data_IF_366764815786
#
_entry.id   IF_366764815786
#
_cell.length_a   1.000
_cell.length_b   1.000
_cell.length_c   1.000
_cell.angle_alpha   90.00
_cell.angle_beta   90.00
_cell.angle_gamma   90.00
#
_symmetry.space_group_name_H-M   'P 1'
#
loop_
_entity.id
_entity.type
_entity.pdbx_description
1 polymer ?
#
# COMPACT_ATOMS: atom_id res chain seq x y z
N UNK A 1 -42.23 34.30 -40.48
CA UNK A 1 -41.20 34.97 -39.73
C UNK A 1 -41.16 35.01 -38.20
N UNK A 2 -42.62 34.48 -37.71
CA UNK A 2 -42.61 34.50 -35.74
C UNK A 2 -42.52 33.41 -35.56
N UNK A 3 -42.77 32.09 -36.03
CA UNK A 3 -42.65 30.50 -35.95
C UNK A 3 -41.07 29.96 -35.56
N UNK A 4 -40.74 30.80 -36.48
CA UNK A 4 -38.86 30.00 -37.05
C UNK A 4 -38.07 30.97 -35.56
N UNK A 5 -38.61 32.00 -35.16
CA UNK A 5 -38.47 32.66 -33.69
C UNK A 5 -38.09 32.29 -32.44
N UNK A 6 -40.08 31.37 -32.32
CA UNK A 6 -40.66 30.73 -31.50
C UNK A 6 -39.71 28.97 -30.80
N UNK A 7 -39.43 28.72 -32.56
CA UNK A 7 -38.69 26.84 -32.56
C UNK A 7 -37.29 26.97 -32.50
N UNK A 8 -36.82 28.50 -32.46
CA UNK A 8 -35.62 28.44 -32.01
C UNK A 8 -34.86 28.42 -30.80
N UNK A 9 -36.02 29.44 -30.29
CA UNK A 9 -35.75 29.65 -28.45
C UNK A 9 -36.03 28.37 -27.95
N UNK A 10 -37.11 27.79 -27.89
CA UNK A 10 -37.46 26.56 -27.82
C UNK A 10 -36.00 25.42 -28.01
N UNK A 11 -35.12 25.27 -28.91
CA UNK A 11 -34.58 24.52 -29.16
C UNK A 11 -32.94 25.15 -28.40
N UNK A 12 -33.02 25.85 -28.14
CA UNK A 12 -31.52 26.52 -27.50
C UNK A 12 -32.22 26.72 -25.80
N UNK A 13 -33.54 25.98 -25.40
CA UNK A 13 -33.76 25.76 -24.12
C UNK A 13 -33.73 24.66 -23.57
N UNK A 14 -34.40 23.75 -24.68
CA UNK A 14 -33.91 21.92 -24.86
C UNK A 14 -32.40 22.12 -24.66
N UNK A 15 -31.45 22.56 -25.47
CA UNK A 15 -30.01 22.41 -25.53
C UNK A 15 -29.20 22.95 -24.33
N UNK A 16 -29.70 24.02 -23.56
CA UNK A 16 -29.05 24.24 -22.05
C UNK A 16 -29.53 23.31 -21.49
N UNK A 17 -30.88 22.95 -21.24
CA UNK A 17 -31.27 22.15 -20.28
C UNK A 17 -30.12 20.42 -20.50
N UNK A 18 -30.11 20.29 -21.19
CA UNK A 18 -29.35 19.11 -21.58
C UNK A 18 -27.58 18.88 -21.32
N UNK A 19 -27.12 20.26 -21.62
CA UNK A 19 -25.90 20.73 -21.39
C UNK A 19 -25.80 20.65 -19.89
N UNK A 20 -26.78 21.21 -18.77
CA UNK A 20 -26.85 20.89 -17.72
C UNK A 20 -26.66 19.60 -17.08
N UNK A 21 -27.75 18.82 -18.10
CA UNK A 21 -27.85 17.32 -17.27
C UNK A 21 -26.67 16.68 -18.07
N UNK A 22 -25.75 16.72 -18.90
CA UNK A 22 -24.32 16.18 -19.13
C UNK A 22 -23.50 16.71 -18.23
N UNK A 23 -23.57 17.81 -17.29
CA UNK A 23 -22.42 18.22 -16.33
C UNK A 23 -22.79 17.55 -15.19
N UNK A 24 -24.29 17.49 -14.87
CA UNK A 24 -24.59 16.52 -13.66
C UNK A 24 -24.30 15.23 -13.79
N UNK A 25 -24.56 14.74 -14.66
CA UNK A 25 -24.07 13.10 -15.25
C UNK A 25 -22.35 12.91 -15.11
N UNK A 26 -21.62 13.65 -15.90
CA UNK A 26 -19.84 13.98 -15.79
C UNK A 26 -19.52 13.80 -14.40
N UNK A 27 -20.48 14.64 -13.34
CA UNK A 27 -19.84 15.40 -12.27
C UNK A 27 -20.40 13.78 -11.37
N UNK A 28 -21.48 13.13 -11.05
CA UNK A 28 -21.78 11.84 -10.84
C UNK A 28 -20.78 10.79 -11.38
N UNK A 29 -20.68 10.62 -12.56
CA UNK A 29 -19.71 9.64 -12.51
C UNK A 29 -18.02 9.78 -12.14
N UNK A 30 -17.46 10.86 -11.98
CA UNK A 30 -16.18 10.83 -11.42
C UNK A 30 -16.29 11.12 -10.09
N UNK A 31 -17.69 11.20 -9.22
CA UNK A 31 -17.85 10.71 -7.55
C UNK A 31 -17.78 9.20 -7.76
N UNK A 32 -18.81 8.54 -8.56
CA UNK A 32 -18.97 6.77 -8.48
C UNK A 32 -17.19 6.42 -8.86
N UNK A 33 -16.51 6.40 -9.87
CA UNK A 33 -15.39 6.27 -9.69
C UNK A 33 -14.37 6.38 -8.83
N UNK A 34 -14.04 7.55 -8.50
CA UNK A 34 -13.97 7.93 -7.10
C UNK A 34 -13.93 6.92 -5.73
N UNK A 35 -14.97 6.40 -5.99
CA UNK A 35 -15.77 5.89 -4.41
C UNK A 35 -15.45 4.38 -4.77
N UNK A 36 -15.67 4.26 -6.34
CA UNK A 36 -14.61 3.10 -6.40
C UNK A 36 -14.11 2.41 -6.03
N UNK A 37 -12.74 3.60 -6.63
CA UNK A 37 -11.63 3.14 -6.44
C UNK A 37 -10.86 2.97 -4.93
N UNK A 38 -11.62 3.49 -3.99
CA UNK A 38 -11.55 3.58 -2.59
C UNK A 38 -12.05 2.41 -2.05
N UNK A 39 -12.98 1.61 -2.56
CA UNK A 39 -13.67 0.56 -2.29
C UNK A 39 -12.80 -0.64 -2.58
N UNK A 40 -12.00 -0.42 -3.99
CA UNK A 40 -11.54 -1.19 -4.05
C UNK A 40 -10.10 -1.41 -3.38
N UNK A 41 -9.09 -0.29 -3.07
CA UNK A 41 -8.32 -0.19 -1.85
C UNK A 41 -8.51 -0.74 -0.92
N UNK A 42 -9.77 -0.22 0.02
CA UNK A 42 -10.29 -1.01 1.17
C UNK A 42 -9.93 -2.12 1.29
N UNK A 43 -10.73 -2.60 0.32
CA UNK A 43 -11.01 -4.23 0.17
C UNK A 43 -10.01 -5.05 -0.27
N UNK A 44 -8.87 -4.68 -0.94
CA UNK A 44 -7.60 -5.75 -0.99
C UNK A 44 -6.51 -5.28 0.34
N UNK A 45 -7.00 -4.22 0.99
CA UNK A 45 -6.61 -4.23 2.66
C UNK A 45 -7.04 -4.88 3.64
N UNK A 46 -8.36 -5.29 3.06
CA UNK A 46 -9.21 -6.68 3.98
C UNK A 46 -8.88 -7.81 3.58
N UNK A 47 -8.67 -7.84 2.49
CA UNK A 47 -8.26 -9.54 2.34
C UNK A 47 -7.02 -9.97 2.43
N UNK A 48 -6.00 -8.79 2.49
CA UNK A 48 -4.60 -9.65 2.97
C UNK A 48 -4.58 -8.93 4.58
N UNK A 49 -5.58 -8.38 5.39
CA UNK A 49 -5.62 -8.96 6.87
C UNK A 49 -6.38 -10.15 7.22
N UNK A 50 -7.06 -10.94 6.06
CA UNK A 50 -7.76 -11.92 6.51
C UNK A 50 -6.74 -13.11 5.82
N UNK A 51 -6.10 -12.77 5.23
CA UNK A 51 -4.77 -13.86 4.77
C UNK A 51 -4.04 -14.17 5.94
N UNK A 52 -3.15 -12.92 6.01
CA UNK A 52 -2.39 -13.11 7.59
C UNK A 52 -3.04 -13.35 8.75
N UNK A 53 -4.02 -13.04 8.87
CA UNK A 53 -4.50 -13.74 9.86
C UNK A 53 -4.92 -15.38 10.15
N UNK A 54 -5.47 -15.83 8.44
CA UNK A 54 -5.77 -17.35 8.57
C UNK A 54 -3.77 -17.39 8.45
N UNK A 55 -2.76 -17.67 8.11
CA UNK A 55 -1.24 -17.70 8.00
C UNK A 55 -1.13 -17.61 9.68
N UNK A 56 -1.24 -16.46 10.94
CA UNK A 56 -1.04 -16.72 12.03
C UNK A 56 -1.55 -17.13 12.50
N UNK A 57 -2.99 -17.81 12.53
CA UNK A 57 -3.70 -19.15 13.01
C UNK A 57 -3.67 -20.61 12.56
N UNK A 58 -2.54 -20.84 11.43
CA UNK A 58 -2.56 -22.19 10.71
C UNK A 58 -0.89 -22.44 10.89
N UNK A 59 0.03 -21.92 11.13
CA UNK A 59 1.28 -21.76 11.91
C UNK A 59 1.98 -21.39 12.69
N UNK A 60 2.32 -22.65 13.22
CA UNK A 60 3.26 -21.91 14.32
C UNK A 60 4.58 -21.95 14.09
N UNK A 61 4.88 -21.13 12.74
CA UNK A 61 6.74 -21.34 11.95
C UNK A 61 6.51 -19.52 12.10
N UNK A 62 6.36 -18.98 12.91
CA UNK A 62 6.48 -17.36 12.46
C UNK A 62 7.33 -16.66 11.98
N UNK A 63 8.46 -17.27 11.27
CA UNK A 63 9.79 -16.54 10.46
C UNK A 63 8.09 -16.88 8.98
N UNK A 64 8.28 -18.21 9.23
CA UNK A 64 7.26 -17.72 7.73
C UNK A 64 5.79 -17.18 7.52
N UNK A 65 5.51 -16.90 8.43
CA UNK A 65 4.31 -15.88 8.58
C UNK A 65 4.58 -14.55 8.26
N UNK A 66 6.09 -13.94 9.26
CA UNK A 66 6.15 -12.97 8.64
C UNK A 66 7.10 -12.47 7.19
N UNK A 67 7.66 -13.88 6.43
CA UNK A 67 7.67 -13.24 5.27
C UNK A 67 6.51 -13.40 4.38
N UNK A 68 5.69 -14.28 4.65
CA UNK A 68 3.92 -13.85 3.44
C UNK A 68 3.37 -12.88 4.11
N UNK A 69 3.44 -12.08 5.21
CA UNK A 69 3.38 -10.47 5.55
C UNK A 69 4.31 -9.42 4.50
N UNK A 70 5.41 -9.58 4.49
CA UNK A 70 6.47 -9.00 3.98
C UNK A 70 6.02 -9.07 2.31
N UNK A 71 5.48 -10.01 1.85
CA UNK A 71 5.36 -10.41 0.95
C UNK A 71 4.19 -9.73 -0.02
N UNK A 72 3.21 -9.66 1.15
CA UNK A 72 1.87 -9.07 0.47
C UNK A 72 1.67 -8.15 0.74
N UNK A 73 2.71 -7.26 1.49
CA UNK A 73 3.04 -5.94 1.38
C UNK A 73 3.42 -5.37 -0.16
N UNK A 74 4.39 -6.15 -0.14
CA UNK A 74 5.34 -5.84 -1.44
C UNK A 74 3.77 -6.35 -2.56
N UNK A 75 3.12 -7.40 -2.85
CA UNK A 75 2.56 -7.74 -4.04
C UNK A 75 1.28 -6.90 -4.33
N UNK A 76 0.44 -6.88 -2.79
CA UNK A 76 -1.14 -6.19 -2.75
C UNK A 76 -0.87 -4.87 -2.61
N UNK A 77 -0.05 -3.98 -2.17
CA UNK A 77 0.07 -2.78 -1.97
C UNK A 77 0.43 -1.77 -2.48
N UNK A 78 1.69 -2.57 -3.59
CA UNK A 78 2.67 -2.22 -4.52
C UNK A 78 3.67 -1.34 -3.57
N UNK A 79 3.99 -1.77 -2.77
CA UNK A 79 5.10 -1.34 -1.62
C UNK A 79 6.86 -1.84 -2.69
N UNK A 80 7.84 -0.43 -2.79
CA UNK A 80 8.92 -1.62 -3.37
C UNK A 80 9.35 -2.41 -2.62
N UNK A 81 9.27 -2.31 -1.29
CA UNK A 81 10.46 -3.01 -0.09
C UNK A 81 9.51 -2.97 0.92
N UNK A 82 9.61 -4.05 2.30
CA UNK A 82 8.63 -3.71 3.16
C UNK A 82 9.86 -4.70 4.01
N UNK A 83 9.90 -4.47 5.34
CA UNK A 83 10.85 -5.18 6.47
C UNK A 83 9.78 -5.10 7.26
N UNK A 84 10.57 -6.28 7.99
CA UNK A 84 10.04 -6.50 9.71
C UNK A 84 11.01 -6.36 11.07
N UNK A 85 10.91 -5.61 11.90
CA UNK A 85 12.43 -5.20 12.37
C UNK A 85 11.48 -6.19 14.01
N UNK A 86 12.21 -7.05 14.64
CA UNK A 86 11.62 -7.38 16.18
C UNK A 86 12.81 -6.74 16.83
N UNK A 87 12.40 -5.76 18.22
CA UNK A 87 13.83 -5.42 19.34
C UNK A 87 14.15 -6.84 19.93
N UNK A 88 15.29 -6.73 20.20
CA UNK A 88 15.78 -7.71 21.55
C UNK A 88 14.89 -7.28 22.48
N UNK A 89 15.31 -8.58 23.25
CA UNK A 89 14.39 -8.48 24.72
C UNK A 89 14.70 -7.55 25.52
N UNK A 90 16.14 -7.11 25.38
CA UNK A 90 16.84 -5.85 26.71
C UNK A 90 16.36 -4.55 25.61
N UNK A 91 15.89 -4.51 24.80
CA UNK A 91 15.06 -3.30 23.87
C UNK A 91 15.60 -1.88 23.52
N UNK A 92 17.63 -3.07 23.17
CA UNK A 92 18.56 -2.26 22.81
C UNK A 92 18.55 -2.11 21.21
N UNK A 93 18.51 -3.55 20.32
CA UNK A 93 18.82 -3.81 19.10
C UNK A 93 17.78 -3.81 18.55
N UNK A 94 17.54 -3.46 17.37
CA UNK A 94 16.57 -4.40 16.31
C UNK A 94 17.24 -5.33 15.77
N UNK A 95 16.70 -6.38 15.19
CA UNK A 95 16.61 -7.06 14.37
C UNK A 95 15.93 -8.03 13.25
N UNK A 96 16.51 -7.83 11.67
CA UNK A 96 15.85 -8.28 10.78
C UNK A 96 14.99 -9.23 10.55
N UNK A 97 13.32 -9.70 11.01
CA UNK A 97 12.80 -10.66 11.36
C UNK A 97 12.33 -10.92 9.42
N UNK A 98 12.24 -10.37 8.50
CA UNK A 98 11.60 -10.43 7.57
C UNK A 98 12.03 -9.23 6.53
N UNK A 99 12.17 -9.35 5.05
CA UNK A 99 11.92 -8.43 4.26
C UNK A 99 11.73 -8.76 2.93
N UNK A 100 11.13 -8.42 1.88
CA UNK A 100 10.45 -8.73 0.73
C UNK A 100 10.89 -7.18 0.10
N UNK A 101 10.89 -7.52 -1.44
CA UNK A 101 11.51 -6.02 -2.24
C UNK A 101 11.06 -6.33 -4.05
N UNK A 102 10.88 -5.52 -4.79
CA UNK A 102 10.07 -6.00 -5.82
C UNK A 102 11.36 -6.48 -6.77
N UNK A 103 11.45 -8.02 -7.19
CA UNK A 103 12.22 -8.45 -8.05
C UNK A 103 13.31 -8.33 -9.02
N UNK A 104 12.95 -6.80 -9.56
CA UNK A 104 13.95 -6.24 -10.63
C UNK A 104 15.48 -5.82 -9.57
N UNK A 105 15.36 -6.63 -8.12
CA UNK A 105 16.74 -6.18 -7.76
C UNK A 105 17.43 -7.26 -7.18
N UNK A 106 16.45 -8.48 -7.36
CA UNK A 106 16.80 -9.37 -5.71
C UNK A 106 17.71 -10.56 -6.20
N UNK A 107 18.49 -10.73 -7.05
CA UNK A 107 19.14 -12.55 -7.86
C UNK A 107 20.71 -12.35 -6.52
N UNK A 108 21.27 -10.76 -6.74
CA UNK A 108 21.96 -10.82 -5.56
C UNK A 108 22.25 -10.15 -4.15
N UNK A 109 21.16 -9.39 -4.11
CA UNK A 109 21.04 -9.01 -2.88
C UNK A 109 20.89 -9.74 -1.44
N UNK A 110 19.88 -10.76 -1.87
CA UNK A 110 19.21 -11.19 -0.50
C UNK A 110 19.84 -12.38 -0.08
N UNK A 111 21.17 -12.28 -0.56
CA UNK A 111 21.74 -13.19 0.94
C UNK A 111 22.99 -12.27 1.23
N UNK A 112 23.46 -11.25 0.71
CA UNK A 112 24.72 -10.93 1.11
C UNK A 112 24.21 -9.51 1.90
N UNK A 113 22.94 -8.59 1.62
CA UNK A 113 22.68 -7.75 2.50
C UNK A 113 21.85 -7.98 3.87
N UNK A 114 21.59 -9.47 4.08
CA UNK A 114 21.04 -10.03 5.00
C UNK A 114 21.77 -10.07 6.13
N UNK A 115 23.35 -10.67 5.62
CA UNK A 115 24.49 -11.30 6.52
C UNK A 115 25.57 -9.34 6.69
N UNK A 116 25.23 -8.26 6.19
CA UNK A 116 26.12 -6.98 6.16
C UNK A 116 25.44 -5.96 6.97
N UNK A 117 23.70 -6.07 6.58
CA UNK A 117 22.97 -5.43 7.75
C UNK A 117 23.30 -5.59 9.28
N UNK A 118 23.02 -7.61 9.81
CA UNK A 118 23.21 -7.64 10.45
C UNK A 118 24.52 -7.32 11.14
N UNK A 119 25.68 -7.45 10.85
CA UNK A 119 26.83 -7.14 10.97
C UNK A 119 27.15 -5.70 11.75
N UNK A 120 26.59 -4.86 10.34
CA UNK A 120 26.33 -3.16 11.34
C UNK A 120 25.78 -2.69 11.87
N UNK A 121 24.81 -3.30 12.00
CA UNK A 121 23.61 -2.88 13.39
C UNK A 121 24.22 -3.17 14.45
N UNK A 122 24.65 -4.42 14.86
CA UNK A 122 25.42 -5.19 15.99
C UNK A 122 25.86 -4.23 16.41
N UNK A 123 27.37 -3.65 15.63
CA UNK A 123 28.05 -2.91 15.87
C UNK A 123 28.73 -1.45 15.94
N UNK A 124 26.98 -0.80 15.87
CA UNK A 124 26.68 0.09 16.10
C UNK A 124 26.06 0.30 17.91
N UNK A 125 25.45 -0.64 18.21
CA UNK A 125 24.91 -0.91 19.44
C UNK A 125 25.67 -1.35 20.63
N UNK A 126 26.90 -2.30 20.06
CA UNK A 126 28.01 -2.33 20.69
C UNK A 126 28.68 -1.31 21.25
N UNK A 127 29.09 -0.21 20.35
CA UNK A 127 30.09 0.80 20.33
C UNK A 127 29.29 2.12 21.32
N UNK A 128 27.85 2.07 21.43
CA UNK A 128 27.40 2.67 22.19
C UNK A 128 26.62 2.26 23.78
N UNK A 129 26.64 0.73 23.84
CA UNK A 129 26.96 0.56 24.91
C UNK A 129 28.13 0.75 26.01
N UNK A 130 29.32 0.97 25.22
CA UNK A 130 30.78 0.94 25.72
C UNK A 130 30.91 2.76 25.89
N UNK A 131 30.05 3.45 25.10
CA UNK A 131 30.23 5.09 25.82
C UNK A 131 29.19 5.13 26.84
N UNK A 132 28.07 4.16 26.91
CA UNK A 132 27.46 4.98 28.10
C UNK A 132 27.56 4.27 30.21
N UNK A 133 28.90 3.38 29.95
CA UNK A 133 29.58 2.81 30.98
C UNK A 133 30.61 3.33 31.45
N UNK A 134 30.98 4.75 31.04
CA UNK A 134 31.73 5.78 31.06
C UNK A 134 30.86 6.87 32.17
#
# INVERSE_FOLDING_TARGET
MKDEKITKFQLTNELSKLRLRIAELEKSEAEHKCAQEKFSDASARLQMLQQITAVVHSTLDIEKVFRQITDGFVHSMGYTTAIIMGLDNEGKCFEVKAFSTKKRLSSQIDKKFFLHCNRRIRRIVTAKAQNNSR
#
